data_IF_070650643630
#
_entry.id   IF_070650643630
#
_cell.length_a   1.000
_cell.length_b   1.000
_cell.length_c   1.000
_cell.angle_alpha   90.00
_cell.angle_beta   90.00
_cell.angle_gamma   90.00
#
_symmetry.space_group_name_H-M   'P 1'
#
loop_
_entity.id
_entity.type
_entity.pdbx_description
1 polymer ?
#
# COMPACT_ATOMS: atom_id res chain seq x y z
N UNK A 1 -44.64 -3.16 8.06
CA UNK A 1 -43.94 -3.69 6.78
C UNK A 1 -43.26 -2.53 6.41
N UNK A 2 -41.30 -3.05 6.39
CA UNK A 2 -40.29 -2.26 5.87
C UNK A 2 -40.28 -2.38 4.53
N UNK A 3 -40.11 -1.48 3.73
CA UNK A 3 -39.89 -1.28 2.60
C UNK A 3 -38.25 -1.76 2.04
N UNK A 4 -38.20 -2.17 0.93
CA UNK A 4 -36.76 -2.73 0.46
C UNK A 4 -35.89 -1.43 0.40
N UNK A 5 -36.40 -0.09 -0.07
CA UNK A 5 -35.78 0.73 0.06
C UNK A 5 -35.56 1.40 1.41
N UNK A 6 -35.54 1.38 2.73
CA UNK A 6 -35.53 1.44 3.84
C UNK A 6 -34.49 0.54 4.61
N UNK A 7 -33.82 -0.41 4.17
CA UNK A 7 -33.12 -1.89 4.58
C UNK A 7 -31.90 -1.02 3.80
N UNK A 8 -31.67 -1.02 2.43
CA UNK A 8 -30.21 -0.39 1.23
C UNK A 8 -29.90 0.88 2.60
N UNK A 9 -30.88 2.46 2.34
CA UNK A 9 -30.77 3.62 3.27
C UNK A 9 -29.92 3.32 4.89
N UNK A 10 -30.21 2.80 5.33
CA UNK A 10 -29.81 1.89 6.80
C UNK A 10 -28.20 1.34 6.29
N UNK A 11 -28.15 0.19 5.45
CA UNK A 11 -27.20 -0.17 5.54
C UNK A 11 -25.81 0.44 4.93
N UNK A 12 -26.40 1.18 4.27
CA UNK A 12 -25.39 2.85 3.42
C UNK A 12 -25.21 3.16 5.11
N UNK A 13 -25.77 3.68 5.28
CA UNK A 13 -25.44 5.07 6.70
C UNK A 13 -24.76 3.81 7.53
N UNK A 14 -25.01 2.67 7.74
CA UNK A 14 -23.84 2.09 9.10
C UNK A 14 -22.69 1.97 8.28
N UNK A 15 -22.49 1.54 7.06
CA UNK A 15 -21.12 1.64 6.34
C UNK A 15 -20.55 3.06 6.35
N UNK A 16 -20.71 3.85 5.74
CA UNK A 16 -20.46 5.19 6.32
C UNK A 16 -20.18 5.80 7.43
N UNK A 17 -21.00 5.33 8.31
CA UNK A 17 -20.35 5.46 10.11
C UNK A 17 -19.23 4.74 10.39
N UNK A 18 -19.79 3.01 10.40
CA UNK A 18 -17.89 2.64 10.66
C UNK A 18 -16.84 2.76 9.43
N UNK A 19 -16.53 2.86 8.56
CA UNK A 19 -15.76 4.01 8.25
C UNK A 19 -15.50 5.27 8.70
N UNK A 20 -16.17 5.91 8.45
CA UNK A 20 -15.88 7.07 9.82
C UNK A 20 -15.40 7.11 11.38
N UNK A 21 -15.84 5.90 11.70
CA UNK A 21 -15.23 5.52 12.99
C UNK A 21 -14.47 5.26 12.95
N UNK A 22 -13.49 4.03 11.93
CA UNK A 22 -12.24 3.41 12.21
C UNK A 22 -11.14 4.63 11.72
N UNK A 23 -11.36 5.25 10.60
CA UNK A 23 -10.81 6.88 10.48
C UNK A 23 -10.33 7.37 11.77
N UNK A 24 -11.33 8.00 12.75
CA UNK A 24 -11.31 8.43 14.00
C UNK A 24 -10.72 7.96 14.58
N UNK A 25 -11.33 6.53 14.90
CA UNK A 25 -10.24 5.99 16.19
C UNK A 25 -8.61 5.58 15.47
N UNK A 26 -9.04 5.35 14.49
CA UNK A 26 -6.98 5.34 13.65
C UNK A 26 -6.53 6.59 13.68
N UNK A 27 -7.15 8.32 13.32
CA UNK A 27 -6.25 9.07 13.85
C UNK A 27 -6.02 9.73 15.43
N UNK A 28 -7.15 8.70 16.62
CA UNK A 28 -6.38 9.20 17.59
C UNK A 28 -5.53 8.58 17.93
N UNK A 29 -5.36 6.83 17.63
CA UNK A 29 -4.52 6.13 17.83
C UNK A 29 -3.11 6.32 17.23
N UNK A 30 -2.88 6.92 16.46
CA UNK A 30 -1.66 7.41 15.88
C UNK A 30 -1.43 8.89 16.53
N UNK A 31 -2.27 9.65 16.72
CA UNK A 31 -1.91 11.35 17.21
C UNK A 31 -1.66 10.81 18.90
N UNK A 32 -1.95 10.12 19.71
CA UNK A 32 -1.73 9.45 21.04
C UNK A 32 -0.03 9.14 21.02
N UNK A 33 0.64 9.71 21.60
CA UNK A 33 2.05 8.99 22.05
C UNK A 33 3.30 10.12 20.81
N UNK A 34 2.62 10.36 20.23
CA UNK A 34 3.01 10.26 18.56
C UNK A 34 4.41 10.94 18.33
N UNK A 35 4.62 11.83 19.60
CA UNK A 35 6.06 12.22 19.89
C UNK A 35 7.13 11.61 21.00
N UNK A 36 6.15 10.92 21.65
CA UNK A 36 7.11 9.82 22.87
C UNK A 36 8.09 8.73 22.55
N UNK A 37 8.27 8.64 20.81
CA UNK A 37 8.74 7.49 20.42
C UNK A 37 9.92 8.20 20.01
N UNK A 38 11.10 7.42 20.39
CA UNK A 38 12.65 8.04 19.92
C UNK A 38 12.84 7.66 18.08
N UNK A 39 13.14 8.62 17.47
CA UNK A 39 13.22 8.42 16.03
C UNK A 39 13.68 7.61 15.81
N UNK A 40 13.07 6.76 14.62
CA UNK A 40 13.64 5.81 13.85
C UNK A 40 14.51 6.30 13.23
N UNK A 41 15.68 5.55 12.76
CA UNK A 41 17.00 6.20 12.04
C UNK A 41 16.26 6.44 10.78
N UNK A 42 15.32 6.44 9.69
CA UNK A 42 14.86 6.89 8.54
C UNK A 42 14.44 8.08 8.86
N UNK A 43 13.75 8.28 9.74
CA UNK A 43 12.60 8.95 10.33
C UNK A 43 13.48 10.72 10.38
N UNK A 44 14.59 10.41 11.17
CA UNK A 44 15.77 11.22 11.97
C UNK A 44 16.68 11.68 10.49
N UNK A 45 16.85 10.54 10.03
CA UNK A 45 17.51 11.25 8.61
C UNK A 45 16.64 12.21 7.42
N UNK A 46 14.77 11.62 7.43
CA UNK A 46 14.53 12.41 6.47
C UNK A 46 14.19 14.14 6.94
N UNK A 47 14.29 13.63 7.96
CA UNK A 47 14.03 14.59 9.12
C UNK A 47 15.29 16.20 8.60
N UNK A 48 16.40 15.54 8.72
CA UNK A 48 17.32 16.84 8.49
C UNK A 48 17.46 16.84 7.18
N UNK A 49 17.15 16.15 6.05
CA UNK A 49 17.00 16.67 5.07
C UNK A 49 15.76 17.39 4.56
N UNK A 50 14.81 17.64 5.09
CA UNK A 50 13.57 18.39 5.23
C UNK A 50 14.15 19.60 6.04
N UNK A 51 14.84 19.80 6.68
CA UNK A 51 15.38 20.83 7.30
C UNK A 51 16.33 21.85 6.46
N UNK A 52 17.69 20.64 5.80
CA UNK A 52 18.60 21.79 4.72
C UNK A 52 17.55 22.13 3.99
N UNK A 53 16.40 21.37 3.12
CA UNK A 53 15.46 22.29 2.40
C UNK A 53 14.60 23.28 2.81
N UNK A 54 14.20 23.42 4.08
CA UNK A 54 13.83 24.56 4.09
C UNK A 54 14.54 25.69 4.49
N UNK A 55 16.32 25.29 5.25
CA UNK A 55 17.13 26.54 5.21
C UNK A 55 17.78 27.06 3.73
N UNK A 56 18.11 26.01 2.52
CA UNK A 56 18.50 26.38 1.48
C UNK A 56 17.55 26.71 -0.02
N UNK A 57 16.20 25.95 0.06
CA UNK A 57 15.33 26.31 -0.53
C UNK A 57 15.84 24.76 -2.02
N UNK A 58 16.77 24.35 -1.73
CA UNK A 58 17.38 23.47 -2.46
C UNK A 58 17.23 22.37 -2.60
N UNK A 59 16.52 21.55 -3.29
CA UNK A 59 16.53 19.85 -3.40
C UNK A 59 17.58 19.36 -4.07
N UNK A 60 17.58 17.79 -3.85
CA UNK A 60 18.73 17.14 -4.97
C UNK A 60 17.84 15.44 -4.32
N UNK A 61 17.82 14.87 -5.43
CA UNK A 61 17.58 13.36 -5.56
C UNK A 61 17.82 12.86 -4.83
N UNK A 62 17.90 12.11 -3.66
CA UNK A 62 19.08 11.14 -2.81
C UNK A 62 17.93 9.84 -3.05
N UNK A 63 18.37 9.07 -3.53
CA UNK A 63 17.50 7.39 -3.50
C UNK A 63 17.02 7.35 -2.20
N UNK A 64 18.16 7.46 -0.85
CA UNK A 64 17.77 6.88 0.11
C UNK A 64 17.58 7.32 1.26
N UNK A 65 16.38 8.99 0.42
CA UNK A 65 15.63 9.84 1.07
C UNK A 65 14.11 9.45 0.65
N UNK A 66 13.93 8.99 -0.01
CA UNK A 66 12.23 9.20 -0.90
C UNK A 66 12.29 9.73 -1.27
N UNK A 67 11.14 10.28 -2.25
CA UNK A 67 10.74 11.28 -3.30
C UNK A 67 10.17 12.85 -2.49
N UNK A 68 9.99 13.98 -3.12
CA UNK A 68 10.03 14.90 -2.29
C UNK A 68 9.11 15.27 -1.92
N UNK A 69 8.31 14.61 -1.88
CA UNK A 69 6.74 15.01 -0.87
C UNK A 69 7.12 15.35 0.30
N UNK A 70 8.01 15.08 1.24
CA UNK A 70 7.97 15.48 2.88
C UNK A 70 8.89 16.65 2.95
N UNK A 71 9.74 16.54 2.13
CA UNK A 71 10.33 18.15 1.93
C UNK A 71 9.31 19.23 1.69
N UNK A 72 8.58 19.25 0.53
CA UNK A 72 7.28 20.43 0.59
C UNK A 72 5.91 20.31 1.43
N UNK A 73 5.99 19.30 1.92
CA UNK A 73 5.16 19.12 2.70
C UNK A 73 5.04 19.57 4.59
N UNK A 74 6.51 19.33 4.98
CA UNK A 74 7.13 19.77 6.27
C UNK A 74 7.86 20.27 6.56
N UNK A 75 8.55 21.04 5.21
CA UNK A 75 9.70 22.27 5.89
C UNK A 75 8.37 23.31 5.92
N UNK A 76 7.14 23.85 5.03
CA UNK A 76 6.24 24.79 6.03
C UNK A 76 5.71 24.27 7.10
N UNK A 77 5.20 23.02 7.50
CA UNK A 77 5.18 22.39 9.00
C UNK A 77 6.17 23.23 9.57
N UNK A 78 7.08 22.63 9.66
CA UNK A 78 8.42 23.21 10.52
C UNK A 78 8.52 23.96 10.73
N UNK A 79 8.54 25.63 9.82
CA UNK A 79 7.98 26.86 10.45
C UNK A 79 7.17 27.52 10.78
N UNK A 80 5.95 26.90 10.61
CA UNK A 80 4.81 26.94 11.64
C UNK A 80 4.60 26.71 13.06
N UNK A 81 5.30 25.21 12.77
CA UNK A 81 4.86 24.71 14.28
C UNK A 81 6.33 23.94 14.71
N UNK A 82 7.59 24.48 14.44
CA UNK A 82 8.86 24.32 14.95
C UNK A 82 8.73 23.06 14.65
N UNK A 83 10.41 22.41 14.26
CA UNK A 83 10.44 20.93 14.00
C UNK A 83 11.04 20.26 15.56
N UNK A 84 9.97 19.24 15.65
CA UNK A 84 10.03 18.11 16.50
C UNK A 84 9.50 17.10 16.08
N UNK A 85 9.20 16.10 16.78
CA UNK A 85 9.15 14.41 16.98
C UNK A 85 7.71 14.55 16.40
N UNK A 86 7.07 15.23 16.79
CA UNK A 86 5.38 15.48 16.83
C UNK A 86 5.29 15.87 14.86
N UNK A 87 6.01 16.77 14.79
CA UNK A 87 5.56 17.82 13.47
C UNK A 87 6.15 16.97 12.26
N UNK A 88 6.88 16.47 12.40
CA UNK A 88 7.97 15.46 11.72
C UNK A 88 7.25 14.66 11.54
N UNK A 89 6.01 13.77 11.99
CA UNK A 89 5.21 12.78 11.94
C UNK A 89 3.92 13.02 11.23
N UNK A 90 3.46 14.19 11.71
CA UNK A 90 1.86 14.99 11.41
C UNK A 90 1.78 14.68 10.17
N UNK A 91 2.76 14.75 9.29
CA UNK A 91 1.67 14.43 7.85
C UNK A 91 1.29 12.71 7.48
N UNK A 92 2.14 11.64 7.47
CA UNK A 92 2.58 10.73 7.55
C UNK A 92 0.58 10.36 8.61
N UNK A 93 1.30 10.50 9.77
CA UNK A 93 -0.13 10.38 10.38
C UNK A 93 -1.42 10.43 10.11
N UNK A 94 -1.78 11.88 9.56
CA UNK A 94 -2.44 12.07 9.00
C UNK A 94 -2.95 11.72 7.79
N UNK A 95 -2.56 11.50 6.58
CA UNK A 95 -2.61 10.53 5.56
C UNK A 95 -2.71 9.09 5.78
N UNK A 96 -1.85 8.42 7.07
CA UNK A 96 -2.19 7.17 7.26
C UNK A 96 -3.48 6.92 8.26
N UNK A 97 -4.11 7.89 8.33
CA UNK A 97 -5.59 7.70 9.31
C UNK A 97 -6.66 7.81 8.19
N UNK A 98 -6.08 8.86 7.17
CA UNK A 98 -7.28 8.91 6.25
C UNK A 98 -8.18 8.38 4.99
N UNK A 99 -6.88 7.11 5.14
CA UNK A 99 -6.93 6.19 3.76
C UNK A 99 -7.92 4.95 3.96
N UNK A 100 -9.01 4.96 5.24
CA UNK A 100 -9.96 4.42 5.08
C UNK A 100 -11.11 5.01 4.21
N UNK A 101 -10.94 6.35 4.54
CA UNK A 101 -12.06 7.33 3.53
C UNK A 101 -12.29 6.56 1.76
N UNK A 102 -10.98 6.39 1.49
CA UNK A 102 -10.58 5.88 0.07
C UNK A 102 -11.75 4.79 -0.37
N UNK A 103 -12.09 4.40 0.57
CA UNK A 103 -13.56 3.23 0.52
C UNK A 103 -14.73 4.21 0.28
N UNK A 104 -15.03 5.18 1.02
CA UNK A 104 -15.87 6.01 1.13
C UNK A 104 -16.12 6.77 -0.93
N UNK A 105 -14.73 7.41 -0.85
CA UNK A 105 -14.61 7.97 -2.10
C UNK A 105 -14.92 7.27 -3.60
N UNK A 106 -14.60 5.74 -3.18
CA UNK A 106 -14.98 4.36 -4.77
C UNK A 106 -16.44 4.01 -4.40
N UNK A 107 -16.47 3.77 -2.50
CA UNK A 107 -17.71 3.82 -3.42
C UNK A 107 -19.28 4.38 -3.51
N UNK A 108 -18.53 6.10 -3.32
CA UNK A 108 -19.57 7.15 -4.02
C UNK A 108 -19.21 7.08 -5.68
N UNK A 109 -17.93 7.16 -5.87
CA UNK A 109 -18.16 6.84 -7.47
C UNK A 109 -18.64 5.78 -7.86
N UNK A 110 -18.78 4.43 -7.51
CA UNK A 110 -19.49 3.34 -7.95
C UNK A 110 -21.36 3.46 -8.07
N UNK A 111 -21.47 4.26 -7.61
CA UNK A 111 -23.14 4.57 -7.00
C UNK A 111 -23.66 5.82 -8.11
N UNK A 112 -22.30 7.19 -8.00
CA UNK A 112 -22.52 8.14 -9.45
C UNK A 112 -22.80 6.95 -10.77
N UNK A 113 -21.80 6.35 -10.85
CA UNK A 113 -21.98 5.03 -12.21
C UNK A 113 -23.14 4.36 -12.29
N UNK A 114 -23.26 3.85 -11.45
CA UNK A 114 -25.12 3.27 -11.34
C UNK A 114 -25.89 4.12 -12.01
N UNK A 115 -25.95 4.88 -10.92
CA UNK A 115 -27.36 6.16 -11.09
C UNK A 115 -27.05 6.70 -12.96
N UNK A 116 -26.34 6.85 -13.21
CA UNK A 116 -26.08 7.35 -14.51
C UNK A 116 -25.99 6.14 -15.64
N UNK A 117 -25.70 4.54 -15.48
CA UNK A 117 -25.62 3.93 -16.62
C UNK A 117 -26.90 2.99 -16.43
N UNK A 118 -27.79 2.65 -15.87
CA UNK A 118 -28.80 1.56 -15.90
C UNK A 118 -30.22 1.88 -15.44
N UNK A 119 -30.98 1.42 -16.04
CA UNK A 119 -32.67 1.23 -15.74
C UNK A 119 -32.42 -0.70 -16.45
N UNK A 120 -32.00 -1.08 -15.69
CA UNK A 120 -30.95 -2.68 -16.17
C UNK A 120 -31.53 -3.91 -15.15
N UNK A 121 -32.01 -4.99 -15.97
CA UNK A 121 -31.93 -6.23 -15.08
C UNK A 121 -30.60 -7.00 -14.48
N UNK A 122 -30.65 -7.15 -13.24
CA UNK A 122 -29.54 -7.52 -12.89
C UNK A 122 -28.83 -8.62 -13.11
N UNK A 123 -29.13 -9.48 -14.05
CA UNK A 123 -28.73 -10.81 -14.57
C UNK A 123 -27.88 -10.75 -15.85
N UNK A 124 -28.23 -9.65 -16.46
CA UNK A 124 -27.03 -9.17 -17.70
C UNK A 124 -25.78 -8.64 -17.06
N UNK A 125 -26.14 -7.96 -16.07
CA UNK A 125 -24.66 -7.30 -15.45
C UNK A 125 -23.93 -8.46 -14.57
N UNK A 126 -24.86 -9.19 -14.13
CA UNK A 126 -23.48 -10.65 -13.35
C UNK A 126 -22.96 -11.40 -14.39
N UNK A 127 -24.02 -11.60 -15.74
CA UNK A 127 -23.34 -12.15 -16.28
C UNK A 127 -22.11 -11.68 -17.42
N UNK A 128 -21.61 -10.07 -17.01
CA UNK A 128 -20.81 -9.73 -17.80
C UNK A 128 -19.50 -9.24 -17.31
N UNK A 129 -20.52 -9.49 -16.11
CA UNK A 129 -19.17 -9.51 -14.50
C UNK A 129 -18.69 -10.74 -14.55
N UNK A 130 -19.15 -11.62 -14.67
CA UNK A 130 -18.31 -12.89 -14.42
C UNK A 130 -17.27 -13.33 -15.77
N UNK A 131 -18.38 -12.87 -17.07
CA UNK A 131 -17.19 -13.12 -18.01
C UNK A 131 -15.65 -12.41 -18.42
N UNK A 132 -15.86 -11.00 -17.40
CA UNK A 132 -15.10 -9.67 -17.26
C UNK A 132 -13.70 -10.12 -16.21
N UNK A 133 -14.54 -10.92 -14.99
CA UNK A 133 -13.62 -11.59 -14.21
C UNK A 133 -12.98 -12.93 -14.91
N UNK A 134 -13.61 -13.86 -15.44
CA UNK A 134 -13.25 -15.03 -16.25
C UNK A 134 -12.14 -14.75 -16.85
N UNK A 135 -12.23 -14.04 -17.81
CA UNK A 135 -10.89 -13.00 -18.89
C UNK A 135 -10.22 -12.05 -18.36
N UNK A 136 -10.15 -11.71 -17.19
CA UNK A 136 -8.90 -11.04 -16.37
C UNK A 136 -8.52 -12.45 -15.97
N UNK A 137 -8.85 -13.34 -14.93
CA UNK A 137 -8.23 -13.97 -14.56
C UNK A 137 -7.14 -15.05 -15.26
N UNK A 138 -8.17 -15.07 -16.94
CA UNK A 138 -7.83 -15.80 -17.65
C UNK A 138 -6.05 -14.90 -18.53
N UNK A 139 -5.96 -13.74 -17.92
CA UNK A 139 -5.30 -13.34 -18.93
C UNK A 139 -4.13 -13.03 -17.58
N UNK A 140 -4.64 -13.09 -16.47
CA UNK A 140 -3.69 -12.67 -15.62
C UNK A 140 -2.77 -14.04 -14.97
N UNK A 141 -3.51 -14.68 -15.21
CA UNK A 141 -3.00 -16.34 -14.73
C UNK A 141 -1.76 -16.61 -15.49
N UNK A 142 -0.91 -16.23 -16.53
CA UNK A 142 0.14 -16.54 -17.35
C UNK A 142 1.36 -15.61 -16.19
N UNK A 143 1.12 -13.86 -16.09
CA UNK A 143 1.71 -13.06 -15.16
C UNK A 143 1.91 -13.66 -13.98
N UNK A 144 0.56 -13.82 -13.30
CA UNK A 144 1.09 -14.62 -11.73
C UNK A 144 2.03 -16.05 -12.01
N UNK A 145 1.76 -16.92 -12.70
CA UNK A 145 2.46 -18.08 -12.74
C UNK A 145 4.19 -17.42 -13.05
N UNK A 146 4.88 -16.85 -13.87
CA UNK A 146 6.20 -16.07 -14.66
C UNK A 146 6.34 -15.13 -12.91
N UNK A 147 5.65 -15.04 -12.19
CA UNK A 147 5.77 -14.32 -11.11
C UNK A 147 6.15 -14.99 -10.00
N UNK A 148 5.07 -16.44 -9.68
CA UNK A 148 5.79 -17.58 -8.94
C UNK A 148 7.12 -17.85 -9.22
N UNK A 149 7.21 -18.16 -10.48
CA UNK A 149 8.39 -18.86 -11.17
C UNK A 149 9.61 -17.95 -10.70
N UNK A 150 9.42 -16.81 -11.06
CA UNK A 150 10.57 -15.34 -10.65
C UNK A 150 10.50 -15.83 -8.63
N UNK A 151 10.33 -15.38 -8.37
CA UNK A 151 9.97 -15.17 -6.78
C UNK A 151 10.63 -16.35 -6.29
N UNK A 152 10.33 -17.81 -6.69
CA UNK A 152 10.97 -19.14 -6.41
C UNK A 152 12.12 -18.70 -6.73
N UNK A 153 12.49 -18.81 -8.06
CA UNK A 153 13.72 -18.30 -8.21
C UNK A 153 14.93 -17.07 -7.82
N UNK A 154 14.38 -16.48 -7.59
CA UNK A 154 14.60 -15.63 -6.15
C UNK A 154 15.19 -16.05 -5.06
N UNK A 155 14.14 -16.45 -4.48
CA UNK A 155 14.51 -17.38 -3.59
C UNK A 155 15.77 -18.17 -3.19
N UNK A 156 15.73 -19.34 -4.44
CA UNK A 156 16.61 -20.37 -4.43
C UNK A 156 17.90 -18.88 -4.77
N UNK A 157 17.83 -18.04 -5.74
CA UNK A 157 19.41 -17.61 -6.21
C UNK A 157 20.10 -16.97 -4.43
N UNK A 158 19.15 -16.33 -3.95
CA UNK A 158 19.16 -15.67 -2.57
C UNK A 158 19.84 -16.98 -1.34
N UNK A 159 19.52 -17.65 -1.28
CA UNK A 159 19.30 -18.96 -0.34
C UNK A 159 20.10 -19.94 -0.37
N UNK A 160 20.24 -20.39 -1.48
CA UNK A 160 21.21 -21.49 -2.01
C UNK A 160 22.81 -21.10 -1.66
N UNK A 161 23.16 -22.24 -1.45
CA UNK A 161 24.99 -22.04 -0.89
C UNK A 161 25.86 -21.07 -1.42
N UNK A 162 26.76 -20.67 -1.27
CA UNK A 162 27.83 -19.81 -2.14
C UNK A 162 29.44 -20.29 -1.65
N UNK A 163 29.18 -21.38 -1.25
CA UNK A 163 30.94 -21.98 -0.88
C UNK A 163 31.36 -22.49 -1.87
N UNK A 164 32.66 -22.83 -2.36
CA UNK A 164 33.32 -23.10 -3.33
C UNK A 164 33.08 -24.55 -3.38
N UNK A 165 32.74 -25.34 -2.37
CA UNK A 165 32.09 -26.93 -2.18
C UNK A 165 31.16 -27.01 -2.65
N UNK A 166 30.04 -26.33 -2.72
CA UNK A 166 28.70 -26.45 -2.15
C UNK A 166 28.19 -26.22 -3.69
N UNK A 167 26.87 -27.22 -4.55
CA UNK A 167 26.14 -26.73 -5.30
C UNK A 167 25.04 -25.10 -5.22
N UNK A 168 25.54 -24.44 -5.90
CA UNK A 168 24.87 -23.28 -6.07
C UNK A 168 23.85 -23.26 -7.20
N UNK A 169 22.93 -22.14 -7.15
CA UNK A 169 22.25 -21.69 -8.22
C UNK A 169 22.71 -21.27 -9.69
N UNK A 170 24.04 -21.22 -9.49
CA UNK A 170 24.93 -21.19 -10.99
C UNK A 170 24.94 -23.32 -11.38
N UNK A 171 25.19 -23.60 -10.57
CA UNK A 171 25.11 -25.40 -10.56
C UNK A 171 24.11 -26.17 -11.28
N UNK A 172 22.82 -24.62 -10.90
CA UNK A 172 21.39 -25.87 -11.21
C UNK A 172 21.20 -25.07 -12.49
N UNK A 173 21.68 -24.06 -12.90
CA UNK A 173 21.65 -23.50 -14.46
C UNK A 173 21.96 -24.51 -15.28
N UNK A 174 22.99 -25.02 -15.32
CA UNK A 174 23.93 -25.88 -15.90
C UNK A 174 23.76 -27.50 -15.84
N UNK A 175 23.08 -27.97 -14.99
CA UNK A 175 22.43 -29.05 -14.24
C UNK A 175 21.56 -28.91 -13.68
N UNK A 176 20.08 -29.31 -14.15
CA UNK A 176 19.08 -29.31 -13.27
C UNK A 176 18.70 -30.31 -12.40
N UNK A 177 19.88 -31.46 -12.31
CA UNK A 177 19.44 -32.51 -11.62
C UNK A 177 20.07 -32.30 -10.18
N UNK A 178 20.90 -31.35 -10.17
CA UNK A 178 21.29 -30.96 -8.94
C UNK A 178 20.55 -30.50 -8.04
N UNK A 179 18.70 -30.27 -8.31
CA UNK A 179 17.84 -29.27 -7.83
C UNK A 179 17.75 -29.92 -6.83
N UNK A 180 17.66 -30.95 -6.04
CA UNK A 180 17.27 -31.58 -4.57
C UNK A 180 18.65 -31.24 -3.60
N UNK A 181 19.99 -30.91 -3.81
CA UNK A 181 21.05 -30.58 -3.31
C UNK A 181 20.63 -29.06 -3.12
N UNK A 182 20.20 -28.33 -3.96
CA UNK A 182 20.43 -27.19 -3.78
C UNK A 182 19.12 -26.56 -2.78
N UNK A 183 18.10 -27.32 -2.81
CA UNK A 183 16.70 -27.28 -2.03
C UNK A 183 16.56 -27.89 -0.54
N UNK A 184 17.66 -28.92 -0.73
CA UNK A 184 17.41 -29.37 0.50
C UNK A 184 18.17 -29.03 1.78
N UNK A 185 19.45 -28.12 1.25
CA UNK A 185 20.09 -26.83 2.72
C UNK A 185 19.41 -25.74 2.40
N UNK A 186 18.65 -25.36 1.70
CA UNK A 186 17.77 -24.09 1.71
C UNK A 186 16.96 -23.81 2.92
#
# INVERSE_FOLDING_TARGET
>A
MRTTGDVVSRRSRRVTLAVVAITVLGLLARLAFLGDRIAHWDEARVGYWILEYAETGTFEYRPIIHGPFLHHVNAPLFDLLGPNDVTMRLAVSLLGAALPLVALLVLADHRLFLNRAFDRPWRSALRRYATRVRRGLRTWTPHFLVGVIEFLAVVVFFYSPRGTDDPGFDTLLADPTTLPAVVGEA
#
